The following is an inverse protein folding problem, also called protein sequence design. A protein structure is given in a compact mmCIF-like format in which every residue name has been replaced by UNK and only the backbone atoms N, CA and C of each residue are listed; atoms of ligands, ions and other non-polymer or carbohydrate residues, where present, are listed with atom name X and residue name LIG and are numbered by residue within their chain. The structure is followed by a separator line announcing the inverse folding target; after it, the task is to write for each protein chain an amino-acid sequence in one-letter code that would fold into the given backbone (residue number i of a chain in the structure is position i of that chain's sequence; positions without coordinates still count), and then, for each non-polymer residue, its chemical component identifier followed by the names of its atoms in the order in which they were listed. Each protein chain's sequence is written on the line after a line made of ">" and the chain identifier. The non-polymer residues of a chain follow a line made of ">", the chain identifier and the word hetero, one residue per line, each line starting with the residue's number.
data_IF_739265591095
#
_entry.id   IF_739265591095
#
_cell.length_a   1.000
_cell.length_b   1.000
_cell.length_c   1.000
_cell.angle_alpha   90.00
_cell.angle_beta   90.00
_cell.angle_gamma   90.00
#
_symmetry.space_group_name_H-M   'P 1'
#
loop_
_entity.id
_entity.type
_entity.pdbx_description
1 polymer ?
#
# COMPACT_ATOMS: atom_id res chain seq x y z
N UNK A 1 7.81 4.33 -15.05
CA UNK A 1 8.42 5.08 -14.88
C UNK A 1 8.15 5.58 -14.01
N UNK A 2 7.63 6.40 -13.41
CA UNK A 2 7.78 7.84 -12.15
C UNK A 2 7.62 7.05 -10.69
N UNK A 3 6.67 6.06 -11.05
CA UNK A 3 6.36 5.17 -9.49
C UNK A 3 7.28 4.01 -9.49
N UNK A 4 7.95 3.62 -10.25
CA UNK A 4 9.20 2.78 -9.92
C UNK A 4 10.60 3.59 -10.10
N UNK A 5 10.80 5.10 -10.01
CA UNK A 5 11.67 5.76 -9.79
C UNK A 5 11.61 6.42 -8.45
N UNK A 6 10.15 6.96 -7.97
CA UNK A 6 10.02 7.68 -6.62
C UNK A 6 10.58 6.30 -5.45
N UNK A 7 9.67 5.18 -5.69
CA UNK A 7 9.30 3.83 -4.66
C UNK A 7 9.76 2.72 -4.77
N UNK A 8 11.09 2.63 -6.21
CA UNK A 8 11.61 1.51 -6.33
C UNK A 8 13.06 1.70 -5.45
N UNK A 9 13.86 2.49 -4.56
CA UNK A 9 15.07 2.73 -3.88
C UNK A 9 14.61 3.53 -3.03
N UNK A 10 15.79 3.72 -1.52
CA UNK A 10 15.79 4.70 -0.62
C UNK A 10 14.38 4.93 -0.47
N UNK A 11 14.14 6.00 0.36
CA UNK A 11 13.22 6.21 1.29
C UNK A 11 11.96 5.76 0.23
N UNK A 12 11.85 5.62 -0.99
CA UNK A 12 10.74 5.37 -1.68
C UNK A 12 10.01 4.19 -1.21
N UNK A 13 11.01 3.05 -0.77
CA UNK A 13 10.83 1.95 -0.48
C UNK A 13 10.41 1.75 1.35
N UNK A 14 10.81 2.77 2.19
CA UNK A 14 10.59 3.20 3.15
C UNK A 14 9.67 3.54 3.16
N UNK A 15 8.94 4.23 2.60
CA UNK A 15 7.44 4.97 2.25
C UNK A 15 6.63 4.07 1.99
N UNK A 16 6.52 3.12 1.29
CA UNK A 16 6.00 1.95 0.62
C UNK A 16 5.98 1.16 1.88
N UNK A 17 6.97 0.64 2.41
CA UNK A 17 6.69 -0.13 3.45
C UNK A 17 5.81 0.81 4.69
N UNK A 18 5.88 1.96 5.06
CA UNK A 18 5.28 2.39 6.42
C UNK A 18 3.73 2.35 5.90
N UNK A 19 3.29 2.39 4.25
CA UNK A 19 1.99 2.24 3.84
C UNK A 19 1.51 0.82 3.70
N UNK A 20 2.44 -0.08 3.52
CA UNK A 20 1.97 -1.49 4.22
C UNK A 20 1.05 -1.87 5.30
N UNK A 21 2.27 -1.21 6.37
CA UNK A 21 1.74 -1.17 7.51
C UNK A 21 0.74 -0.73 8.10
N UNK A 22 0.40 0.25 7.45
CA UNK A 22 -1.06 1.54 7.92
C UNK A 22 -2.19 0.54 7.19
N UNK A 23 -1.62 -0.50 5.91
CA UNK A 23 -2.85 -1.28 5.05
C UNK A 23 -2.99 -2.36 5.53
N UNK A 24 -2.71 -3.12 4.77
CA UNK A 24 -1.88 -4.18 4.26
C UNK A 24 -1.86 -5.20 5.65
N UNK A 25 -0.49 -4.80 6.01
CA UNK A 25 -0.15 -5.63 7.60
C UNK A 25 -1.05 -5.06 8.56
N UNK A 26 -1.93 -4.55 8.54
CA UNK A 26 -2.93 -3.64 9.68
C UNK A 26 -3.69 -4.45 10.13
N UNK A 27 -3.61 -5.18 11.61
CA UNK A 27 -4.82 -5.85 11.59
C UNK A 27 -6.52 -5.42 12.40
N UNK A 28 -6.81 -5.79 12.40
CA UNK A 28 -8.36 -5.14 12.77
C UNK A 28 -9.55 -6.03 13.51
N UNK A 29 -9.54 -5.56 15.04
CA UNK A 29 -10.88 -6.43 15.66
C UNK A 29 -11.63 -6.67 14.97
N UNK A 30 -12.30 -7.73 15.79
CA UNK A 30 -13.95 -7.93 15.63
C UNK A 30 -14.75 -6.83 15.74
N UNK A 31 -14.81 -6.25 16.53
CA UNK A 31 -15.74 -5.17 16.97
C UNK A 31 -15.37 -3.88 16.13
N UNK A 32 -14.73 -4.33 14.76
CA UNK A 32 -14.26 -3.31 13.63
C UNK A 32 -15.81 -2.77 13.07
N UNK A 33 -16.02 -1.57 12.92
CA UNK A 33 -17.10 -0.82 12.05
C UNK A 33 -16.71 -1.43 10.86
N UNK A 34 -17.99 -1.32 10.04
CA UNK A 34 -18.22 -1.65 8.55
C UNK A 34 -17.55 -0.70 8.09
N UNK A 35 -17.93 0.87 8.17
CA UNK A 35 -17.28 1.47 7.59
C UNK A 35 -16.01 1.92 7.89
N UNK A 36 -15.36 1.26 8.63
CA UNK A 36 -13.46 1.24 8.77
C UNK A 36 -13.23 0.35 8.13
N UNK A 37 -13.69 -1.12 8.23
CA UNK A 37 -13.30 -1.93 6.93
C UNK A 37 -13.67 -1.48 5.68
N UNK A 38 -14.32 -1.10 5.17
CA UNK A 38 -14.33 -0.70 3.85
C UNK A 38 -13.21 0.41 3.22
N UNK A 39 -12.93 1.45 4.27
CA UNK A 39 -12.09 2.17 4.61
C UNK A 39 -10.55 1.60 4.23
N UNK A 40 -10.14 0.68 4.84
CA UNK A 40 -9.09 0.41 4.80
C UNK A 40 -9.18 -0.64 4.01
N UNK A 41 -9.86 -1.00 3.32
CA UNK A 41 -10.09 -1.96 2.21
C UNK A 41 -9.93 -1.06 0.92
N UNK A 42 -10.20 -0.10 0.56
CA UNK A 42 -10.09 0.63 -0.63
C UNK A 42 -8.25 1.00 -0.30
N UNK A 43 -8.14 1.33 1.31
CA UNK A 43 -6.57 1.54 1.00
C UNK A 43 -5.54 0.62 0.80
N UNK A 44 -5.86 -0.56 1.06
CA UNK A 44 -4.84 -1.84 0.70
C UNK A 44 -5.42 -1.60 -0.92
N UNK A 45 -6.45 -1.32 -1.60
CA UNK A 45 -6.10 -1.82 -3.01
C UNK A 45 -5.78 -0.41 -3.64
N UNK A 46 -5.53 0.56 -3.52
CA UNK A 46 -4.55 1.64 -3.90
C UNK A 46 -3.10 1.82 -3.63
N UNK A 47 -2.58 0.91 -2.09
CA UNK A 47 -1.69 0.52 -2.40
C UNK A 47 -1.22 -1.00 -3.27
N UNK A 48 -2.07 -1.76 -3.33
CA UNK A 48 -1.63 -2.81 -4.16
C UNK A 48 -1.68 -2.28 -5.64
N UNK A 49 -2.22 -1.42 -5.92
CA UNK A 49 -2.24 -0.71 -7.31
C UNK A 49 -0.22 -0.02 -7.68
N UNK A 50 0.00 0.76 -6.83
CA UNK A 50 1.36 1.22 -6.31
C UNK A 50 2.06 0.05 -6.99
N UNK A 51 2.12 -0.94 -5.95
CA UNK A 51 3.01 -1.95 -6.30
C UNK A 51 3.00 -2.88 -7.35
N UNK A 52 1.67 -2.64 -7.90
CA UNK A 52 1.64 -3.47 -9.80
C UNK A 52 2.44 -2.21 -10.15
N UNK A 53 2.18 -0.90 -10.66
CA UNK A 53 2.61 0.31 -11.34
C UNK A 53 4.41 0.13 -11.17
N UNK A 54 4.67 -0.43 -9.91
CA UNK A 54 6.92 -0.24 -9.66
C UNK A 54 7.31 -1.76 -10.55
N UNK A 55 6.38 -2.66 -10.61
CA UNK A 55 6.76 -4.23 -10.41
C UNK A 55 6.55 -3.89 -12.11
N UNK A 56 5.67 -3.50 -12.87
CA UNK A 56 5.55 -3.57 -14.14
C UNK A 56 6.34 -2.53 -14.57
N UNK A 57 7.25 -1.37 -14.00
CA UNK A 57 7.89 -0.51 -14.35
C UNK A 57 9.61 -0.97 -14.14
N UNK A 58 9.86 -2.40 -13.60
CA UNK A 58 10.88 -2.69 -13.40
C UNK A 58 11.51 -4.35 -14.56
N UNK A 59 10.10 -4.33 -15.32
CA UNK A 59 10.34 -5.63 -16.69
C UNK A 59 10.59 -4.78 -18.01
#
# INVERSE_FOLDING_TARGET
>A
MSFTRTFGHGDGERVLAHLRNLTKERTLGPETPNRTLRYVEGQRGLVAYMERLIARGRS
#
